data_IF_832866707959
#
_entry.id   IF_832866707959
#
_cell.length_a   1.000
_cell.length_b   1.000
_cell.length_c   1.000
_cell.angle_alpha   90.00
_cell.angle_beta   90.00
_cell.angle_gamma   90.00
#
_symmetry.space_group_name_H-M   'P 1'
#
loop_
_entity.id
_entity.type
_entity.pdbx_description
1 polymer ?
#
# COMPACT_ATOMS: atom_id res chain seq x y z
N UNK A 1 8.26 7.41 -20.75
CA UNK A 1 8.80 8.25 -19.38
C UNK A 1 9.64 7.33 -18.18
N UNK A 2 11.10 7.12 -18.00
CA UNK A 2 12.21 6.40 -17.08
C UNK A 2 11.23 6.54 -15.37
N UNK A 3 10.54 6.56 -14.90
CA UNK A 3 10.53 6.54 -13.42
C UNK A 3 11.20 6.15 -12.88
N UNK A 4 12.49 7.21 -12.31
CA UNK A 4 13.09 6.67 -11.49
C UNK A 4 12.93 6.72 -9.60
N UNK A 5 12.39 5.08 -9.61
CA UNK A 5 11.94 4.98 -8.00
C UNK A 5 12.74 5.25 -7.50
N UNK A 6 13.04 5.95 -6.25
CA UNK A 6 13.96 6.64 -5.64
C UNK A 6 13.46 5.60 -4.37
N UNK A 7 14.21 4.13 -4.71
CA UNK A 7 14.74 3.22 -3.77
C UNK A 7 15.51 3.14 -2.56
N UNK A 8 15.03 3.74 -1.20
CA UNK A 8 15.73 3.79 -0.28
C UNK A 8 16.23 2.11 0.57
N UNK A 9 17.42 2.44 0.58
CA UNK A 9 17.56 0.83 1.35
C UNK A 9 17.30 0.77 2.95
N UNK A 10 16.86 0.17 2.95
CA UNK A 10 16.33 -0.37 4.44
C UNK A 10 17.19 -1.57 4.95
N UNK A 11 17.13 -1.73 6.06
CA UNK A 11 18.11 -2.88 6.74
C UNK A 11 17.17 -4.08 7.35
N UNK A 12 17.20 -5.36 7.17
CA UNK A 12 15.86 -6.21 7.74
C UNK A 12 16.58 -7.01 9.09
N UNK A 13 16.26 -7.64 9.78
CA UNK A 13 16.68 -8.43 10.57
C UNK A 13 16.19 -9.69 10.11
N UNK A 14 16.78 -10.46 10.08
CA UNK A 14 16.48 -12.17 9.69
C UNK A 14 17.16 -13.12 10.38
N UNK A 15 16.65 -14.27 10.85
CA UNK A 15 17.45 -15.27 11.50
C UNK A 15 18.43 -15.74 10.55
N UNK A 16 19.51 -16.16 11.42
CA UNK A 16 20.78 -16.63 10.54
C UNK A 16 20.32 -17.28 9.58
N UNK A 17 19.87 -18.67 9.77
CA UNK A 17 19.73 -20.07 9.42
C UNK A 17 18.78 -19.53 7.83
N UNK A 18 17.85 -18.75 8.21
CA UNK A 18 17.06 -18.36 6.95
C UNK A 18 17.90 -17.88 6.41
N UNK A 19 18.80 -16.27 6.95
CA UNK A 19 19.58 -16.26 5.97
C UNK A 19 20.55 -16.92 4.58
N UNK A 20 21.18 -17.55 5.48
CA UNK A 20 22.14 -18.69 4.82
C UNK A 20 21.69 -19.51 3.56
N UNK A 21 20.08 -20.27 3.95
CA UNK A 21 19.34 -21.01 2.92
C UNK A 21 19.26 -19.74 1.66
N UNK A 22 18.80 -18.69 1.73
CA UNK A 22 18.59 -17.34 0.96
C UNK A 22 20.25 -17.26 -0.08
N UNK A 23 21.27 -17.47 0.73
CA UNK A 23 22.57 -16.75 0.56
C UNK A 23 22.94 -17.94 -0.48
N UNK A 24 22.90 -19.48 -0.26
CA UNK A 24 23.23 -20.76 -1.04
C UNK A 24 22.54 -21.00 -1.80
N UNK A 25 21.14 -20.06 -2.43
CA UNK A 25 20.23 -20.36 -3.16
C UNK A 25 20.31 -19.17 -4.11
N UNK A 26 21.04 -18.18 -3.63
CA UNK A 26 21.60 -17.13 -4.29
C UNK A 26 22.90 -17.23 -4.77
N UNK A 27 23.13 -17.93 -4.44
CA UNK A 27 24.99 -18.37 -5.31
C UNK A 27 24.66 -19.57 -6.24
N UNK A 28 23.81 -20.43 -6.24
CA UNK A 28 23.32 -21.32 -7.26
C UNK A 28 22.57 -20.59 -8.64
N UNK A 29 22.05 -19.82 -8.18
CA UNK A 29 21.60 -18.97 -8.94
C UNK A 29 22.34 -17.76 -9.33
N UNK A 30 23.55 -17.45 -9.31
CA UNK A 30 24.23 -16.23 -9.42
C UNK A 30 23.34 -14.71 -9.57
N UNK A 31 22.65 -15.02 -8.40
CA UNK A 31 22.18 -13.94 -7.69
C UNK A 31 22.28 -13.12 -6.72
N UNK A 32 21.95 -12.17 -5.97
CA UNK A 32 22.56 -11.41 -4.74
C UNK A 32 21.53 -11.77 -4.13
N UNK A 33 21.99 -11.97 -2.69
CA UNK A 33 20.67 -12.43 -1.68
C UNK A 33 19.43 -11.70 -1.20
N UNK A 34 20.21 -10.16 -1.68
CA UNK A 34 18.88 -8.69 -1.09
C UNK A 34 17.74 -9.57 -2.54
N UNK A 35 18.18 -9.68 -3.43
CA UNK A 35 16.98 -9.68 -4.79
C UNK A 35 15.98 -10.74 -4.39
N UNK A 36 16.60 -11.85 -3.86
CA UNK A 36 15.79 -13.13 -3.31
C UNK A 36 14.35 -12.92 -2.59
N UNK A 37 15.31 -11.87 -1.25
CA UNK A 37 14.50 -11.39 0.34
C UNK A 37 13.55 -10.44 -0.56
N UNK A 38 14.06 -9.35 -1.60
CA UNK A 38 12.74 -8.64 -2.59
C UNK A 38 12.06 -9.36 -3.21
N UNK A 39 12.05 -10.51 -3.76
CA UNK A 39 10.80 -11.13 -4.47
C UNK A 39 9.78 -11.86 -3.16
N UNK A 40 10.94 -12.64 -2.32
CA UNK A 40 10.23 -13.27 -1.47
C UNK A 40 8.76 -12.48 -0.44
N UNK A 41 9.42 -10.96 -0.10
CA UNK A 41 8.63 -10.04 0.48
C UNK A 41 7.26 -9.47 -0.39
N UNK A 42 7.56 -9.65 -1.65
CA UNK A 42 6.92 -9.14 -2.58
C UNK A 42 5.78 -9.68 -3.08
N UNK A 43 6.28 -11.30 -2.91
CA UNK A 43 5.35 -12.10 -2.60
C UNK A 43 4.12 -12.14 -1.38
N UNK A 44 4.93 -12.75 -0.68
CA UNK A 44 4.04 -12.50 0.41
C UNK A 44 3.25 -10.76 0.67
N UNK A 45 3.50 -9.90 0.06
CA UNK A 45 2.84 -8.60 -0.28
C UNK A 45 1.19 -8.85 -1.13
N UNK A 46 1.93 -9.59 -2.22
CA UNK A 46 0.82 -9.71 -2.95
C UNK A 46 -0.21 -10.97 -2.57
N UNK A 47 0.64 -11.64 -1.97
CA UNK A 47 -0.53 -12.60 -1.47
C UNK A 47 -1.47 -12.23 0.00
N UNK A 48 -0.99 -11.82 0.61
CA UNK A 48 -1.70 -10.95 1.85
C UNK A 48 -2.24 -9.36 1.66
N UNK A 49 -1.51 -8.61 0.92
CA UNK A 49 -2.20 -7.20 0.99
C UNK A 49 -3.12 -6.84 -0.49
N UNK A 50 -3.65 -7.93 -0.85
CA UNK A 50 -4.03 -7.68 -1.92
C UNK A 50 -5.42 -6.24 -1.69
N UNK A 51 -5.03 -5.28 -2.46
CA UNK A 51 -5.42 -4.09 -2.00
C UNK A 51 -6.91 -4.31 -2.12
N UNK A 52 -8.35 -4.37 -1.52
CA UNK A 52 -9.64 -4.45 -1.91
C UNK A 52 -10.38 -3.68 -3.23
N UNK A 53 -9.49 -3.66 -3.89
CA UNK A 53 -9.91 -2.53 -4.71
C UNK A 53 -11.41 -3.15 -5.55
N UNK A 54 -11.88 -3.84 -4.93
CA UNK A 54 -13.77 -3.72 -5.10
C UNK A 54 -14.61 -2.58 -4.64
N UNK A 55 -14.93 -1.61 -5.17
CA UNK A 55 -15.86 -0.87 -4.42
C UNK A 55 -17.26 -1.47 -3.38
N UNK A 56 -17.31 -2.87 -3.48
CA UNK A 56 -17.89 -3.62 -3.09
C UNK A 56 -17.65 -4.19 -1.45
N UNK A 57 -16.27 -3.75 -0.67
CA UNK A 57 -15.47 -4.14 0.27
C UNK A 57 -15.61 -2.73 0.73
N UNK A 58 -15.49 -1.75 0.57
CA UNK A 58 -15.85 -0.65 1.31
C UNK A 58 -17.42 -0.80 1.84
N UNK A 59 -17.12 -1.05 3.33
CA UNK A 59 -18.53 -1.30 3.94
C UNK A 59 -18.81 0.15 4.85
N UNK A 60 -19.62 1.17 3.93
CA UNK A 60 -20.13 2.07 4.41
C UNK A 60 -21.49 2.06 6.08
N UNK A 61 -21.19 0.70 6.43
CA UNK A 61 -22.10 0.55 7.42
C UNK A 61 -20.79 0.51 8.77
N UNK A 62 -19.75 1.26 8.19
CA UNK A 62 -18.79 1.84 9.53
C UNK A 62 -19.19 3.45 9.74
N UNK A 63 -20.42 3.60 9.73
CA UNK A 63 -20.89 5.16 10.25
C UNK A 63 -19.64 5.48 11.56
N UNK A 64 -18.89 6.35 11.12
CA UNK A 64 -17.74 6.77 11.73
C UNK A 64 -18.92 8.19 12.34
N UNK A 65 -18.60 7.44 13.86
CA UNK A 65 -20.03 8.52 14.67
C UNK A 65 -19.32 9.69 14.74
N UNK A 66 -19.43 10.71 13.73
CA UNK A 66 -18.93 11.94 14.32
C UNK A 66 -19.24 12.78 15.61
N UNK A 67 -18.04 12.94 16.10
CA UNK A 67 -17.91 13.61 17.51
C UNK A 67 -18.87 14.94 17.65
N UNK A 68 -19.77 14.85 18.62
CA UNK A 68 -20.72 15.54 18.70
C UNK A 68 -19.95 17.06 18.62
N UNK A 69 -20.00 18.05 17.74
CA UNK A 69 -19.63 19.02 17.38
C UNK A 69 -19.03 18.80 15.70
N UNK A 70 -18.76 17.82 15.47
CA UNK A 70 -18.53 18.08 13.70
C UNK A 70 -19.90 18.27 13.04
N UNK A 71 -20.72 18.62 13.50
CA UNK A 71 -22.23 19.07 12.95
C UNK A 71 -21.96 20.63 11.75
N UNK A 72 -20.70 21.48 12.05
CA UNK A 72 -20.48 22.42 11.45
C UNK A 72 -19.75 21.74 9.49
N UNK A 73 -18.99 20.88 9.47
CA UNK A 73 -18.85 19.92 8.61
C UNK A 73 -19.65 19.59 7.66
N UNK A 74 -21.02 19.24 8.14
CA UNK A 74 -22.18 18.56 7.10
C UNK A 74 -23.28 20.13 7.13
N UNK A 75 -23.05 21.27 7.19
CA UNK A 75 -23.72 22.20 6.96
C UNK A 75 -23.32 22.68 6.08
N UNK A 76 -22.03 22.79 5.36
CA UNK A 76 -21.36 23.05 4.14
C UNK A 76 -21.49 22.34 3.18
N UNK A 77 -22.79 22.65 2.14
CA UNK A 77 -23.25 21.82 0.97
C UNK A 77 -22.38 22.58 0.10
N UNK A 78 -21.30 23.32 0.23
CA UNK A 78 -20.97 24.01 -0.89
C UNK A 78 -19.71 22.77 -1.75
N UNK A 79 -19.90 21.45 -1.47
CA UNK A 79 -19.25 20.46 -1.89
C UNK A 79 -20.39 19.45 -3.05
N UNK A 80 -21.47 20.13 -2.76
CA UNK A 80 -22.68 19.43 -3.85
C UNK A 80 -22.85 19.83 -5.36
N UNK A 81 -22.35 20.96 -5.15
CA UNK A 81 -22.61 21.97 -6.74
C UNK A 81 -21.37 21.79 -7.73
N UNK A 82 -20.11 21.37 -7.19
CA UNK A 82 -18.99 21.02 -8.10
C UNK A 82 -19.64 19.55 -8.48
N UNK A 83 -20.06 18.34 -8.34
CA UNK A 83 -19.80 17.17 -8.47
C UNK A 83 -21.08 17.39 -10.03
N UNK A 84 -21.90 18.04 -10.19
CA UNK A 84 -23.12 17.98 -10.78
C UNK A 84 -22.54 18.82 -12.19
N UNK A 85 -21.59 19.93 -12.10
CA UNK A 85 -21.38 20.75 -13.05
C UNK A 85 -19.52 20.26 -13.51
N UNK A 86 -19.51 18.95 -13.14
CA UNK A 86 -18.38 18.83 -14.06
C UNK A 86 -16.95 19.59 -14.22
N UNK A 87 -16.79 20.32 -12.78
CA UNK A 87 -15.28 21.43 -12.88
C UNK A 87 -14.51 20.50 -11.48
N UNK A 88 -13.48 19.74 -11.61
CA UNK A 88 -12.39 19.59 -11.05
C UNK A 88 -11.60 20.58 -10.62
N UNK A 89 -11.75 21.78 -10.51
CA UNK A 89 -10.60 22.66 -10.17
C UNK A 89 -8.81 22.27 -9.67
N UNK A 90 -7.77 22.41 -10.54
CA UNK A 90 -7.13 21.11 -10.20
C UNK A 90 -6.11 22.98 -9.07
#
# INVERSE_FOLDING_TARGET
MQYQYNLKPVTLYVSAQLYEKYQLQAQKQGRKTAELIRNAMQDYADEHFKTKNSMKDIDFSRTVTLKAGAQDFLSDDSWKEDFTSGRIKL
#
